data_IF_841660931158
#
_entry.id   IF_841660931158
#
_cell.length_a   1.000
_cell.length_b   1.000
_cell.length_c   1.000
_cell.angle_alpha   90.00
_cell.angle_beta   90.00
_cell.angle_gamma   90.00
#
_symmetry.space_group_name_H-M   'P 1'
#
loop_
_entity.id
_entity.type
_entity.pdbx_description
1 polymer ?
#
# COMPACT_ATOMS: atom_id res chain seq x y z
N UNK A 1 -10.21 -55.91 -15.91
CA UNK A 1 -11.73 -54.57 -15.40
C UNK A 1 -10.61 -54.04 -14.35
N UNK A 2 -10.71 -52.90 -14.14
CA UNK A 2 -9.76 -52.07 -12.89
C UNK A 2 -8.97 -51.26 -13.83
N UNK A 3 -9.63 -50.12 -14.11
CA UNK A 3 -8.75 -48.81 -14.41
C UNK A 3 -8.74 -47.70 -13.41
N UNK A 4 -7.49 -47.59 -12.85
CA UNK A 4 -7.20 -46.78 -11.55
C UNK A 4 -7.55 -45.04 -11.90
N UNK A 5 -8.40 -44.10 -11.45
CA UNK A 5 -8.96 -43.05 -11.33
C UNK A 5 -7.59 -41.73 -10.26
N UNK A 6 -7.08 -40.74 -11.19
CA UNK A 6 -6.55 -40.18 -10.37
C UNK A 6 -7.69 -39.13 -9.93
N UNK A 7 -7.61 -38.77 -8.68
CA UNK A 7 -7.18 -37.77 -7.59
C UNK A 7 -7.54 -36.12 -8.26
N UNK A 8 -9.23 -35.73 -7.83
CA UNK A 8 -9.42 -34.51 -7.88
C UNK A 8 -9.20 -33.77 -6.62
N UNK A 9 -7.75 -33.19 -7.03
CA UNK A 9 -7.25 -31.88 -6.50
C UNK A 9 -8.08 -30.46 -6.52
N UNK A 10 -9.11 -30.10 -5.45
CA UNK A 10 -9.91 -28.78 -5.52
C UNK A 10 -9.15 -27.14 -5.76
N UNK A 11 -9.56 -26.81 -6.99
CA UNK A 11 -9.27 -25.45 -6.71
C UNK A 11 -9.65 -24.76 -5.60
N UNK A 12 -9.38 -23.47 -4.73
CA UNK A 12 -10.22 -22.76 -4.26
C UNK A 12 -11.14 -22.04 -4.37
N UNK A 13 -12.35 -21.76 -3.69
CA UNK A 13 -13.49 -21.74 -3.97
C UNK A 13 -13.66 -19.74 -4.22
N UNK A 14 -12.99 -19.36 -4.51
CA UNK A 14 -12.59 -17.61 -4.82
C UNK A 14 -12.20 -16.86 -5.80
N UNK A 15 -12.44 -17.99 -6.94
CA UNK A 15 -12.33 -17.44 -8.36
C UNK A 15 -13.71 -17.08 -9.01
N UNK A 16 -14.51 -16.97 -8.56
CA UNK A 16 -15.80 -17.14 -8.86
C UNK A 16 -16.55 -15.37 -9.52
N UNK A 17 -16.30 -14.54 -9.44
CA UNK A 17 -16.49 -13.76 -10.24
C UNK A 17 -15.28 -12.44 -10.91
N UNK A 18 -15.09 -13.10 -11.89
CA UNK A 18 -15.01 -11.80 -13.09
C UNK A 18 -15.46 -12.58 -14.74
N UNK A 19 -15.45 -11.78 -15.40
CA UNK A 19 -15.84 -11.73 -16.71
C UNK A 19 -15.92 -12.95 -17.34
N UNK A 20 -16.78 -13.71 -18.55
CA UNK A 20 -16.05 -15.00 -19.28
C UNK A 20 -15.82 -14.55 -20.71
N UNK A 21 -15.59 -16.06 -21.22
CA UNK A 21 -14.45 -16.28 -22.63
C UNK A 21 -12.88 -15.69 -22.62
N UNK A 22 -11.78 -16.28 -23.01
CA UNK A 22 -11.98 -17.68 -24.22
C UNK A 22 -10.71 -18.94 -23.69
N UNK A 23 -11.04 -19.65 -23.28
CA UNK A 23 -9.99 -20.96 -23.67
C UNK A 23 -9.01 -21.26 -25.01
N UNK A 24 -8.28 -20.72 -24.50
CA UNK A 24 -6.97 -22.01 -25.37
C UNK A 24 -5.45 -21.59 -24.77
N UNK A 25 -5.16 -22.71 -24.71
CA UNK A 25 -3.48 -22.97 -24.32
C UNK A 25 -3.32 -22.71 -22.90
N UNK A 26 -3.33 -23.59 -22.42
CA UNK A 26 -2.81 -24.24 -21.04
C UNK A 26 -0.30 -23.79 -21.13
N UNK A 27 -0.59 -22.97 -20.74
CA UNK A 27 1.31 -22.56 -20.51
C UNK A 27 1.35 -22.96 -19.54
N UNK A 28 2.73 -23.66 -18.93
CA UNK A 28 2.92 -24.37 -17.64
C UNK A 28 2.46 -23.15 -16.77
N UNK A 29 2.10 -23.10 -15.82
CA UNK A 29 1.81 -22.45 -14.63
C UNK A 29 3.49 -21.97 -14.01
N UNK A 30 3.99 -20.74 -14.73
CA UNK A 30 4.72 -20.09 -14.25
C UNK A 30 4.84 -19.67 -12.97
N UNK A 31 5.42 -19.72 -11.87
CA UNK A 31 5.62 -19.68 -10.67
C UNK A 31 4.77 -18.17 -10.31
N UNK A 32 3.49 -17.89 -10.32
CA UNK A 32 2.72 -16.72 -10.02
C UNK A 32 3.19 -15.83 -8.68
N UNK A 33 3.80 -14.91 -9.49
CA UNK A 33 4.55 -14.17 -8.26
C UNK A 33 3.83 -12.91 -7.83
N UNK A 34 3.19 -12.72 -6.47
CA UNK A 34 2.62 -11.80 -6.44
C UNK A 34 3.28 -10.63 -5.54
N UNK A 35 2.92 -9.49 -5.92
CA UNK A 35 2.99 -8.25 -5.47
C UNK A 35 2.15 -7.13 -5.06
N UNK A 36 2.86 -6.83 -3.66
CA UNK A 36 1.34 -6.09 -2.52
C UNK A 36 1.45 -4.35 -3.08
N UNK A 37 0.20 -3.90 -3.31
CA UNK A 37 0.38 -2.66 -3.46
C UNK A 37 0.58 -1.83 -2.52
N UNK A 38 1.63 -0.79 -2.13
CA UNK A 38 1.56 -0.01 -1.01
C UNK A 38 1.52 1.50 -1.72
N UNK A 39 1.27 1.82 -2.87
CA UNK A 39 0.56 3.23 -2.72
C UNK A 39 -0.41 3.15 -3.79
N UNK A 40 -1.30 4.04 -3.86
CA UNK A 40 -2.87 4.10 -4.40
C UNK A 40 -2.39 4.53 -6.07
N UNK A 41 -1.17 5.01 -6.30
CA UNK A 41 -1.01 5.25 -7.83
C UNK A 41 0.17 4.88 -8.19
N UNK A 42 -0.03 3.33 -9.34
CA UNK A 42 0.51 3.59 -9.61
C UNK A 42 1.68 3.69 -11.28
N UNK A 43 2.85 3.35 -12.00
CA UNK A 43 2.96 3.91 -13.36
C UNK A 43 2.97 2.56 -13.79
N UNK A 44 2.56 2.37 -14.89
CA UNK A 44 2.28 1.38 -15.54
C UNK A 44 2.92 1.41 -17.33
N UNK A 45 3.71 0.70 -17.91
CA UNK A 45 4.36 0.42 -19.40
C UNK A 45 3.05 -0.50 -20.07
N UNK A 46 2.17 -0.29 -21.02
CA UNK A 46 1.63 -0.90 -21.52
C UNK A 46 2.36 -1.72 -22.19
N UNK A 47 1.74 -3.24 -22.62
CA UNK A 47 2.18 -3.72 -23.88
C UNK A 47 3.51 -5.05 -23.27
N UNK A 48 3.86 -6.16 -24.00
CA UNK A 48 4.73 -6.83 -23.28
C UNK A 48 6.56 -6.62 -23.50
N UNK A 49 6.89 -4.96 -24.01
CA UNK A 49 8.21 -4.99 -24.02
C UNK A 49 8.17 -3.54 -22.90
N UNK A 50 9.41 -3.72 -22.01
CA UNK A 50 9.34 -2.76 -21.27
C UNK A 50 10.18 -1.51 -21.34
N UNK A 51 10.48 -1.18 -22.60
CA UNK A 51 11.19 -0.50 -23.12
C UNK A 51 9.93 1.03 -23.97
N UNK A 52 8.98 0.20 -24.41
CA UNK A 52 7.92 0.85 -24.98
C UNK A 52 7.84 2.50 -24.45
N UNK A 53 7.56 3.40 -25.80
CA UNK A 53 8.24 4.98 -24.81
C UNK A 53 7.01 5.42 -23.51
N UNK A 54 5.68 4.99 -23.38
CA UNK A 54 4.44 5.07 -23.25
C UNK A 54 4.64 4.96 -21.54
N UNK A 55 4.21 5.85 -20.57
CA UNK A 55 3.66 5.47 -19.25
C UNK A 55 2.17 5.42 -19.26
N UNK A 56 1.77 5.13 -18.47
CA UNK A 56 0.14 5.23 -17.88
C UNK A 56 0.05 5.35 -16.28
N UNK A 57 -0.58 6.29 -15.81
CA UNK A 57 -0.72 5.73 -14.24
C UNK A 57 -2.05 4.97 -14.09
N UNK A 58 -2.11 3.79 -13.59
CA UNK A 58 -3.11 3.74 -12.66
C UNK A 58 -3.04 3.58 -11.40
N UNK A 59 -4.67 3.71 -11.34
CA UNK A 59 -5.11 3.53 -9.84
C UNK A 59 -5.65 2.30 -9.14
N UNK A 60 -4.79 1.36 -7.88
CA UNK A 60 -5.34 0.32 -7.12
C UNK A 60 -5.30 0.55 -5.87
N UNK A 61 -6.01 -0.13 -5.34
CA UNK A 61 -6.11 -0.26 -3.25
C UNK A 61 -5.09 -0.70 -3.05
N UNK A 62 -4.52 0.29 -1.61
CA UNK A 62 -3.51 0.20 -1.15
C UNK A 62 -3.62 -1.27 -0.53
N UNK A 63 -2.45 -2.38 -0.49
CA UNK A 63 -2.88 -3.48 0.19
C UNK A 63 -3.21 -4.54 -0.69
N UNK A 64 -3.94 -4.43 -2.00
CA UNK A 64 -4.70 -5.61 -3.04
C UNK A 64 -3.34 -6.36 -3.81
N UNK A 65 -3.48 -7.18 -4.12
CA UNK A 65 -2.34 -7.99 -4.53
C UNK A 65 -2.10 -7.89 -6.71
N UNK A 66 -1.22 -7.34 -6.79
CA UNK A 66 -1.15 -7.77 -8.75
C UNK A 66 -0.27 -9.33 -8.92
N UNK A 67 -0.65 -10.04 -9.52
CA UNK A 67 -0.18 -11.13 -9.83
C UNK A 67 0.95 -10.90 -11.19
N UNK A 68 1.89 -11.65 -11.03
CA UNK A 68 2.70 -10.88 -11.89
C UNK A 68 3.76 -12.48 -12.37
N UNK A 69 4.81 -12.70 -13.50
CA UNK A 69 5.52 -13.35 -13.74
C UNK A 69 6.52 -13.75 -13.40
N UNK A 70 6.85 -12.98 -12.26
CA UNK A 70 8.10 -12.78 -11.46
C UNK A 70 9.64 -11.70 -12.93
N UNK A 71 9.30 -11.30 -13.88
CA UNK A 71 10.53 -10.95 -14.63
C UNK A 71 10.40 -9.77 -14.32
N UNK A 72 11.89 -9.29 -13.55
CA UNK A 72 12.17 -7.68 -13.50
C UNK A 72 12.98 -7.18 -14.64
N UNK A 73 13.03 -6.13 -15.01
CA UNK A 73 13.61 -4.89 -15.86
C UNK A 73 14.07 -3.94 -15.10
N UNK A 74 15.46 -3.59 -15.26
CA UNK A 74 15.75 -1.82 -14.70
C UNK A 74 15.98 -1.17 -15.74
N UNK A 75 14.70 0.22 -15.87
CA UNK A 75 14.60 1.13 -16.41
C UNK A 75 16.04 1.84 -17.00
N UNK A 76 16.23 3.12 -17.57
CA UNK A 76 17.51 3.65 -17.80
C UNK A 76 17.77 4.43 -16.87
N UNK A 77 16.82 5.29 -15.78
CA UNK A 77 16.52 5.95 -14.91
C UNK A 77 16.93 5.09 -13.40
N UNK A 78 17.26 4.10 -13.97
CA UNK A 78 17.34 2.81 -12.31
C UNK A 78 16.30 2.36 -11.56
N UNK A 79 15.00 2.82 -12.41
CA UNK A 79 13.79 2.25 -11.79
C UNK A 79 13.57 1.05 -11.75
N UNK A 80 13.29 0.26 -11.03
CA UNK A 80 12.90 -1.26 -11.02
C UNK A 80 11.46 -1.98 -11.57
N UNK A 81 11.26 -2.24 -12.23
CA UNK A 81 9.75 -2.86 -12.81
C UNK A 81 9.66 -4.57 -12.84
N UNK A 82 8.15 -4.95 -12.83
CA UNK A 82 8.17 -6.83 -13.00
C UNK A 82 6.57 -6.49 -13.49
N UNK A 83 6.92 -7.55 -14.68
CA UNK A 83 6.17 -7.80 -15.87
C UNK A 83 4.97 -8.78 -15.39
N UNK A 84 3.64 -7.53 -15.75
CA UNK A 84 2.28 -8.36 -15.01
C UNK A 84 1.85 -9.77 -15.85
N UNK A 85 1.20 -10.78 -14.61
CA UNK A 85 0.61 -11.63 -15.68
C UNK A 85 -0.55 -11.86 -16.62
N UNK A 86 -0.33 -11.69 -17.74
CA UNK A 86 -1.07 -11.27 -19.01
C UNK A 86 -2.62 -12.15 -18.71
N UNK A 87 -2.49 -13.68 -18.53
CA UNK A 87 -3.43 -14.12 -17.85
C UNK A 87 -4.64 -13.57 -16.90
N UNK A 88 -4.02 -12.80 -15.98
CA UNK A 88 -5.05 -12.07 -15.17
C UNK A 88 -5.09 -10.70 -15.19
N UNK A 89 -4.09 -10.58 -15.53
CA UNK A 89 -4.07 -8.64 -16.09
C UNK A 89 -3.53 -8.36 -17.05
N UNK A 90 -3.86 -7.12 -17.67
CA UNK A 90 -3.54 -6.74 -19.24
C UNK A 90 -2.50 -6.89 -18.92
N UNK A 91 -2.16 -6.81 -20.53
CA UNK A 91 -0.31 -6.77 -20.52
C UNK A 91 0.54 -5.49 -20.03
N UNK A 92 1.60 -5.74 -19.34
CA UNK A 92 2.33 -4.52 -19.49
C UNK A 92 3.61 -4.89 -17.71
N UNK A 93 4.33 -3.78 -17.29
CA UNK A 93 4.90 -3.46 -16.74
C UNK A 93 4.54 -2.77 -15.52
N UNK A 94 4.72 -2.80 -14.83
CA UNK A 94 4.57 -2.03 -13.49
C UNK A 94 6.06 -1.54 -12.37
N UNK A 95 6.02 -0.15 -12.20
CA UNK A 95 7.11 0.20 -11.24
C UNK A 95 6.75 -0.37 -10.33
N UNK A 96 7.94 -1.01 -9.43
CA UNK A 96 8.52 -1.75 -7.94
C UNK A 96 8.75 -0.04 -7.52
N UNK A 97 9.84 0.38 -7.86
CA UNK A 97 10.48 2.05 -7.10
C UNK A 97 11.24 2.30 -8.58
N UNK A 98 11.66 3.33 -7.58
CA UNK A 98 13.12 4.15 -8.41
C UNK A 98 12.31 5.70 -8.79
N UNK A 99 13.26 6.53 -9.23
CA UNK A 99 13.25 7.89 -9.62
C UNK A 99 12.85 8.20 -10.67
N UNK A 100 11.89 9.48 -11.00
CA UNK A 100 11.86 10.75 -12.41
C UNK A 100 10.62 9.89 -12.55
N UNK A 101 9.21 9.80 -11.18
CA UNK A 101 8.11 9.97 -11.57
C UNK A 101 7.45 10.91 -10.90
N UNK A 102 8.31 11.49 -9.81
CA UNK A 102 7.58 12.46 -8.82
C UNK A 102 6.69 11.48 -8.10
N UNK A 103 6.61 10.27 -7.52
CA UNK A 103 6.21 9.37 -6.45
C UNK A 103 7.14 9.21 -5.93
N UNK A 104 7.64 9.52 -4.51
CA UNK A 104 8.44 8.86 -3.52
C UNK A 104 8.10 7.42 -3.19
N UNK A 105 9.51 6.42 -3.67
CA UNK A 105 9.17 4.58 -3.40
C UNK A 105 9.25 4.29 -2.36
N UNK A 106 8.60 3.06 -2.13
CA UNK A 106 8.52 1.93 -3.09
C UNK A 106 7.05 1.89 -3.50
N UNK A 107 6.44 1.67 -4.62
CA UNK A 107 5.30 1.72 -5.00
C UNK A 107 4.70 -0.25 -4.78
N UNK A 108 4.99 -0.93 -5.28
CA UNK A 108 5.10 -2.54 -4.95
C UNK A 108 6.31 -3.13 -4.07
N UNK A 109 5.50 -4.20 -3.22
CA UNK A 109 6.73 -4.95 -2.72
C UNK A 109 6.00 -6.39 -3.10
N UNK A 110 7.27 -6.97 -3.09
CA UNK A 110 7.50 -8.49 -3.43
C UNK A 110 6.55 -9.45 -2.12
N UNK A 111 5.86 -10.11 -2.57
CA UNK A 111 5.44 -11.00 -1.13
C UNK A 111 5.95 -12.53 -1.06
N UNK A 112 6.42 -12.52 0.01
CA UNK A 112 6.83 -13.51 0.50
C UNK A 112 5.89 -14.89 0.95
N UNK A 113 6.32 -15.94 0.33
CA UNK A 113 5.74 -17.07 0.99
C UNK A 113 5.88 -17.58 2.43
N UNK A 114 4.68 -17.51 3.41
CA UNK A 114 4.43 -18.10 4.51
C UNK A 114 4.56 -16.51 5.43
N UNK A 115 4.84 -15.32 4.72
CA UNK A 115 4.85 -13.94 5.12
C UNK A 115 3.47 -13.58 6.18
N UNK A 116 3.63 -13.14 7.30
CA UNK A 116 2.73 -12.16 8.32
C UNK A 116 1.95 -11.71 6.95
N UNK A 117 0.51 -11.32 7.21
CA UNK A 117 -0.26 -11.02 6.65
C UNK A 117 -0.10 -9.36 7.03
N UNK A 118 0.21 -8.35 6.42
CA UNK A 118 0.54 -6.72 6.83
C UNK A 118 -0.91 -6.34 7.40
N UNK A 119 -0.73 -5.36 8.06
CA UNK A 119 -2.35 -4.67 8.68
C UNK A 119 -2.13 -3.14 7.53
N UNK A 120 -3.28 -3.07 7.02
CA UNK A 120 -3.61 -1.97 6.18
C UNK A 120 -4.17 -0.37 7.44
N UNK A 121 -3.38 0.36 8.00
CA UNK A 121 -3.50 1.47 8.56
C UNK A 121 -3.81 2.77 8.34
N UNK A 122 -5.05 3.68 8.67
CA UNK A 122 -5.29 4.49 8.00
C UNK A 122 -4.74 5.66 8.75
N UNK A 123 -4.43 6.37 7.99
CA UNK A 123 -4.10 7.75 8.72
C UNK A 123 -4.50 8.93 8.26
N UNK A 124 -4.40 9.78 8.54
CA UNK A 124 -5.31 11.79 8.16
C UNK A 124 -3.45 12.22 7.73
N UNK A 125 -4.46 12.93 6.77
CA UNK A 125 -3.09 13.86 5.96
C UNK A 125 -3.05 15.33 7.61
N UNK A 126 -2.13 15.21 7.84
CA UNK A 126 -1.90 16.78 8.66
C UNK A 126 -2.37 17.93 8.32
N UNK A 127 -2.92 18.40 9.46
CA UNK A 127 -3.44 19.86 8.98
C UNK A 127 -2.88 20.57 10.33
N UNK A 128 -2.85 22.15 9.95
CA UNK A 128 -2.68 22.87 10.94
C UNK A 128 -4.07 23.02 12.03
N UNK A 129 -3.31 23.39 13.65
CA UNK A 129 -4.56 23.08 14.49
C UNK A 129 -5.45 24.25 14.46
N UNK A 130 -6.70 24.03 14.48
CA UNK A 130 -8.09 24.91 14.33
C UNK A 130 -8.41 24.95 12.50
N UNK A 131 -7.52 24.42 11.82
CA UNK A 131 -8.36 24.90 10.28
C UNK A 131 -9.07 23.37 10.12
N UNK A 132 -8.72 22.42 10.37
CA UNK A 132 -10.31 21.33 9.56
C UNK A 132 -10.67 20.80 10.51
N UNK A 133 -12.56 20.92 10.20
CA UNK A 133 -12.96 19.85 10.75
C UNK A 133 -12.61 18.37 10.73
N UNK A 134 -12.81 17.53 11.66
CA UNK A 134 -12.28 16.12 11.85
C UNK A 134 -12.80 15.29 10.28
N UNK A 135 -13.92 15.45 9.65
CA UNK A 135 -14.81 14.53 9.03
C UNK A 135 -14.27 15.10 7.81
N UNK A 136 -13.15 16.20 7.05
CA UNK A 136 -12.85 16.71 5.79
C UNK A 136 -11.46 16.24 6.13
N UNK A 137 -10.68 15.45 6.93
CA UNK A 137 -9.76 15.17 6.35
C UNK A 137 -9.47 13.93 5.88
N UNK A 138 -8.32 14.95 4.71
CA UNK A 138 -8.03 13.18 3.38
C UNK A 138 -7.05 12.64 4.53
N UNK A 139 -8.59 10.80 4.34
CA UNK A 139 -7.55 9.84 4.65
C UNK A 139 -6.53 9.29 3.37
N UNK A 140 -5.41 8.19 4.33
CA UNK A 140 -4.97 7.59 3.06
C UNK A 140 -4.20 6.49 4.04
N UNK A 141 -3.99 5.57 3.16
CA UNK A 141 -3.51 3.99 3.65
C UNK A 141 -2.18 3.75 3.71
N UNK A 142 -1.50 3.09 4.58
CA UNK A 142 -0.41 2.76 4.90
C UNK A 142 -0.48 1.26 5.22
N UNK A 143 0.63 0.17 4.13
CA UNK A 143 0.66 -1.15 4.41
C UNK A 143 1.95 -1.28 5.56
N UNK A 144 1.87 -1.82 6.69
CA UNK A 144 2.76 -1.65 7.94
C UNK A 144 2.57 -3.65 8.14
N UNK A 145 3.82 -3.71 8.26
CA UNK A 145 4.19 -5.63 9.09
C UNK A 145 3.91 -5.25 10.43
N UNK A 146 2.92 -6.55 11.00
CA UNK A 146 3.03 -6.34 12.16
C UNK A 146 4.09 -6.60 13.25
N UNK A 147 4.78 -6.74 12.81
CA UNK A 147 6.28 -6.67 13.32
C UNK A 147 7.34 -5.34 13.53
N UNK A 148 6.43 -5.04 11.91
CA UNK A 148 7.22 -3.27 11.80
C UNK A 148 7.57 -2.46 13.42
N UNK A 149 8.45 -1.91 13.33
CA UNK A 149 8.44 -0.91 14.49
C UNK A 149 7.30 0.30 14.40
N UNK A 150 7.17 1.43 15.31
CA UNK A 150 6.33 2.32 15.15
C UNK A 150 7.36 3.84 14.44
N UNK A 151 8.21 3.57 14.11
CA UNK A 151 9.34 4.18 13.41
C UNK A 151 8.75 3.89 12.05
N UNK A 152 9.18 2.89 11.68
CA UNK A 152 8.57 2.47 9.80
C UNK A 152 7.28 3.48 9.95
N UNK A 153 6.22 2.96 10.40
CA UNK A 153 4.71 3.79 10.35
C UNK A 153 5.00 5.29 10.14
N UNK A 154 6.30 5.69 10.96
CA UNK A 154 5.77 7.38 10.97
C UNK A 154 7.23 7.38 9.38
N UNK A 155 7.77 6.73 8.89
CA UNK A 155 8.46 6.73 7.50
C UNK A 155 7.56 6.68 6.21
N UNK A 156 6.33 5.78 6.70
CA UNK A 156 5.71 5.76 5.61
C UNK A 156 4.62 6.98 6.05
N UNK A 157 4.30 7.61 6.75
CA UNK A 157 3.37 8.83 6.91
C UNK A 157 4.18 9.81 6.25
N UNK A 158 5.39 9.70 6.76
CA UNK A 158 6.55 10.94 6.40
C UNK A 158 6.64 10.90 4.70
N UNK A 159 6.78 9.69 3.81
CA UNK A 159 6.82 9.73 2.52
C UNK A 159 5.32 10.13 2.02
N UNK A 160 4.16 9.24 2.69
CA UNK A 160 3.04 9.74 1.59
C UNK A 160 2.24 10.77 1.87
N UNK A 161 3.03 11.70 3.05
CA UNK A 161 2.19 13.14 2.69
C UNK A 161 3.43 14.02 2.48
N UNK A 162 4.62 13.41 2.21
CA UNK A 162 5.83 14.97 1.90
C UNK A 162 6.47 15.47 2.94
N UNK A 163 6.01 14.52 4.09
CA UNK A 163 6.89 15.54 5.53
C UNK A 163 8.65 15.00 5.47
N UNK A 164 9.17 16.42 5.85
CA UNK A 164 10.63 16.54 6.13
C UNK A 164 11.30 15.73 7.01
N UNK A 165 10.52 15.48 7.89
CA UNK A 165 11.39 14.92 9.11
C UNK A 165 10.48 13.66 9.75
N UNK A 166 10.52 12.80 9.35
CA UNK A 166 9.70 11.90 10.73
C UNK A 166 9.83 11.81 12.05
N UNK A 167 10.94 11.79 12.59
CA UNK A 167 11.01 12.23 14.05
C UNK A 167 9.96 13.27 14.65
N UNK A 168 9.59 14.46 13.86
CA UNK A 168 8.76 15.44 14.21
C UNK A 168 7.21 14.55 14.38
N UNK A 169 6.84 13.63 13.66
CA UNK A 169 6.01 12.71 13.95
C UNK A 169 5.62 11.62 15.49
N UNK A 170 4.63 12.23 16.01
CA UNK A 170 4.65 11.59 17.64
C UNK A 170 2.93 10.72 17.21
N UNK A 171 3.03 9.40 17.86
CA UNK A 171 2.04 8.46 17.22
C UNK A 171 1.97 8.46 18.51
N UNK A 172 0.43 8.42 18.93
CA UNK A 172 -0.81 8.11 20.32
C UNK A 172 -0.95 5.87 19.67
N UNK A 173 -0.92 5.62 21.08
CA UNK A 173 -1.69 4.20 21.26
C UNK A 173 -3.00 4.03 20.52
N UNK A 174 -3.51 3.06 19.91
CA UNK A 174 -4.61 2.93 19.69
C UNK A 174 -5.90 3.26 20.41
N UNK A 175 -6.95 3.89 20.38
CA UNK A 175 -7.57 3.78 21.51
C UNK A 175 -9.15 2.92 21.17
N UNK A 176 -9.42 1.59 22.61
CA UNK A 176 -10.25 0.66 22.29
C UNK A 176 -12.04 1.69 21.80
N UNK A 177 -12.27 1.08 20.68
CA UNK A 177 -13.88 1.82 20.36
C UNK A 177 -14.62 1.37 21.10
N UNK A 178 -14.44 0.04 21.56
CA UNK A 178 -15.18 -0.20 22.54
C UNK A 178 -15.24 -0.06 24.35
N UNK A 179 -14.29 0.89 24.57
CA UNK A 179 -13.90 1.48 25.79
C UNK A 179 -14.76 2.87 25.68
N UNK A 180 -14.88 2.83 24.29
CA UNK A 180 -15.65 4.78 24.27
C UNK A 180 -17.59 4.13 24.23
N UNK A 181 -17.98 3.38 24.45
CA UNK A 181 -19.52 3.27 24.45
C UNK A 181 -20.27 4.18 25.64
N UNK A 182 -19.81 4.89 26.22
CA UNK A 182 -20.11 5.04 27.77
C UNK A 182 -20.08 6.31 28.24
N UNK A 183 -18.68 7.58 27.36
CA UNK A 183 -18.34 8.43 27.58
C UNK A 183 -19.76 9.75 26.87
N UNK A 184 -20.61 10.23 27.55
CA UNK A 184 -21.52 11.04 26.92
C UNK A 184 -20.87 12.52 27.35
N UNK A 185 -19.51 13.38 27.10
CA UNK A 185 -18.89 14.90 27.29
C UNK A 185 -18.92 15.40 26.46
N UNK A 186 -19.12 16.55 25.95
CA UNK A 186 -19.10 17.74 25.25
C UNK A 186 -17.23 18.06 26.03
N UNK A 187 -16.62 17.62 24.83
CA UNK A 187 -15.38 18.08 24.95
C UNK A 187 -14.71 17.76 23.35
N UNK A 188 -13.75 18.62 22.97
CA UNK A 188 -13.36 18.73 21.82
C UNK A 188 -12.35 17.50 21.22
N UNK A 189 -12.89 16.77 20.26
CA UNK A 189 -12.64 15.56 20.15
C UNK A 189 -11.16 15.49 18.85
N UNK A 190 -9.96 15.73 19.89
CA UNK A 190 -8.95 15.26 19.71
C UNK A 190 -9.01 13.82 20.04
N UNK A 191 -8.64 12.72 19.53
CA UNK A 191 -8.69 11.14 19.21
C UNK A 191 -8.32 11.30 20.33
N UNK A 192 -8.57 10.79 21.67
CA UNK A 192 -8.32 10.28 22.81
C UNK A 192 -7.11 9.57 22.94
N UNK A 193 -5.77 9.76 22.66
CA UNK A 193 -5.03 7.89 22.77
C UNK A 193 -4.74 8.04 24.28
N UNK A 194 -4.64 6.49 24.70
CA UNK A 194 -4.23 5.75 25.58
C UNK A 194 -3.13 5.78 26.38
N UNK A 195 -2.11 6.46 25.28
CA UNK A 195 -0.74 7.01 25.84
C UNK A 195 -0.33 7.66 24.59
N UNK A 196 1.27 7.76 24.53
CA UNK A 196 2.52 7.97 23.61
C UNK A 196 2.91 6.40 23.34
N UNK A 197 3.16 6.29 22.11
CA UNK A 197 3.95 5.03 21.53
C UNK A 197 5.42 5.81 21.17
N UNK A 198 6.68 4.39 21.85
CA UNK A 198 8.16 4.53 21.77
C UNK A 198 8.57 4.25 20.12
N UNK A 199 9.45 4.51 19.49
CA UNK A 199 9.64 4.50 18.05
C UNK A 199 9.96 2.44 17.66
N UNK A 200 10.57 2.38 19.11
CA UNK A 200 10.58 0.63 18.74
C UNK A 200 9.55 0.05 19.22
N UNK A 201 8.38 0.19 19.47
CA UNK A 201 7.36 -0.72 20.09
C UNK A 201 6.73 -1.12 18.70
N UNK A 202 6.78 -2.51 18.68
CA UNK A 202 6.08 -3.25 16.81
C UNK A 202 4.38 -2.62 17.43
N UNK A 203 4.36 -2.47 15.63
CA UNK A 203 2.66 -1.94 15.67
C UNK A 203 1.35 -3.06 16.10
N UNK A 204 1.97 -4.72 16.60
CA UNK A 204 1.22 -5.72 17.71
C UNK A 204 1.66 -5.24 18.46
N UNK A 205 2.36 -5.32 19.55
CA UNK A 205 2.26 -4.49 20.15
C UNK A 205 1.75 -3.49 20.80
N UNK A 206 1.97 -2.43 20.06
CA UNK A 206 1.06 -1.06 20.27
C UNK A 206 -0.68 -1.72 20.27
N UNK A 207 -0.75 -2.49 19.72
CA UNK A 207 -2.52 -3.14 19.79
C UNK A 207 -3.39 -2.72 18.54
N UNK A 208 -2.37 -2.56 17.43
CA UNK A 208 -2.95 -1.77 16.15
C UNK A 208 -3.91 -3.15 15.45
N UNK A 209 -4.90 -2.72 15.04
CA UNK A 209 -5.86 -3.92 13.92
C UNK A 209 -5.74 -3.48 12.31
N UNK A 210 -6.03 -4.03 11.76
CA UNK A 210 -6.23 -4.18 10.63
C UNK A 210 -7.73 -3.08 10.18
N UNK A 211 -7.45 -2.17 9.62
CA UNK A 211 -8.63 -1.29 9.58
C UNK A 211 -8.28 0.06 10.31
N UNK A 212 -7.38 0.16 11.54
CA UNK A 212 -7.40 0.99 12.61
C UNK A 212 -6.42 1.95 12.08
N UNK A 213 -7.18 3.45 12.72
CA UNK A 213 -6.90 4.30 12.33
C UNK A 213 -5.52 4.64 13.45
N UNK A 214 -4.50 4.78 12.92
CA UNK A 214 -2.57 5.58 13.20
C UNK A 214 -3.19 7.00 13.48
N UNK A 215 -3.26 7.38 15.04
CA UNK A 215 -3.52 8.72 15.41
C UNK A 215 -2.34 9.18 15.66
N UNK A 216 -1.38 10.21 15.19
CA UNK A 216 -0.70 10.92 15.22
C UNK A 216 -0.46 12.52 15.34
N UNK A 217 0.54 13.01 15.86
CA UNK A 217 0.49 14.73 15.52
C UNK A 217 1.81 14.81 15.04
N UNK A 218 1.99 15.90 14.25
CA UNK A 218 3.26 15.95 13.21
C UNK A 218 3.58 17.44 13.94
N UNK A 219 4.88 17.97 14.14
CA UNK A 219 5.08 18.99 15.11
C UNK A 219 6.15 19.93 14.24
N UNK A 220 6.28 19.39 13.25
CA UNK A 220 7.06 20.43 12.16
C UNK A 220 6.39 21.70 11.17
N UNK A 221 6.66 21.97 10.21
CA UNK A 221 6.73 23.01 9.67
C UNK A 221 5.74 21.99 8.58
N UNK A 222 4.74 22.68 8.35
CA UNK A 222 3.60 21.86 7.22
C UNK A 222 4.60 22.90 5.87
N UNK A 223 4.20 23.89 5.81
CA UNK A 223 4.62 25.00 4.43
C UNK A 223 5.82 24.32 4.08
N UNK A 224 7.02 24.40 4.77
CA UNK A 224 7.80 23.66 4.21
C UNK A 224 7.90 21.90 3.88
N UNK A 225 6.91 21.21 4.06
CA UNK A 225 6.93 19.50 3.92
C UNK A 225 6.14 19.75 2.76
N UNK A 226 5.54 20.48 2.52
CA UNK A 226 4.15 20.43 1.22
C UNK A 226 4.86 20.21 -0.05
N UNK A 227 6.44 20.15 -0.06
CA UNK A 227 6.95 19.99 -1.85
C UNK A 227 6.09 18.71 -2.61
N UNK A 228 5.61 17.97 -1.72
CA UNK A 228 5.17 16.48 -2.43
C UNK A 228 3.16 17.38 -3.38
N UNK A 229 3.65 18.29 -4.17
CA UNK A 229 2.96 18.20 -5.07
C UNK A 229 2.47 16.49 -5.97
N UNK A 230 1.30 16.63 -5.96
CA UNK A 230 1.03 15.19 -6.63
C UNK A 230 1.55 15.43 -7.78
N UNK A 231 1.80 14.28 -8.12
CA UNK A 231 2.92 13.30 -9.05
C UNK A 231 2.61 14.28 -10.69
N UNK A 232 2.48 15.07 -11.23
CA UNK A 232 2.18 15.64 -12.53
C UNK A 232 3.14 14.72 -13.35
N UNK A 233 3.02 13.33 -14.09
CA UNK A 233 3.31 13.46 -15.58
C UNK A 233 3.22 13.97 -16.28
N UNK A 234 4.85 14.91 -16.24
CA UNK A 234 4.85 15.60 -17.64
C UNK A 234 5.02 14.15 -18.67
N UNK A 235 4.10 14.49 -19.61
CA UNK A 235 3.66 13.86 -20.83
C UNK A 235 4.69 13.69 -21.81
N UNK A 236 5.88 14.45 -21.72
CA UNK A 236 6.99 14.59 -22.67
C UNK A 236 8.31 13.71 -22.17
N UNK A 237 8.30 12.89 -22.18
CA UNK A 237 9.27 11.48 -21.80
C UNK A 237 9.57 10.71 -23.16
#
# INVERSE_FOLDING_TARGET
MATESPLQMGYPEAAKALCPLKQAQIALPSEVVEYRVLQRSLVKRPGSSPTGPKTVKLTRPVGSVMFTTGRTWTGPKGGEWVELDSFVERPGWLLVQGPGFGIPGPLLQRVKPGETQPLLLRVAKPVEIGCAREEEREMREIVVSPTASVRDAKEWIALIFGLSDPRRIIVGKPTDARARAGVTGAGFHIKSCDGLLDDETSIADAGFSDGDELCYVYTGDLEKSYEGKDPHLDSRV
#
